data_IF_646490702538
#
_entry.id   IF_646490702538
#
_cell.length_a   1.000
_cell.length_b   1.000
_cell.length_c   1.000
_cell.angle_alpha   90.00
_cell.angle_beta   90.00
_cell.angle_gamma   90.00
#
_symmetry.space_group_name_H-M   'P 1'
#
loop_
_entity.id
_entity.type
_entity.pdbx_description
1 polymer ?
#
# COMPACT_ATOMS: atom_id res chain seq x y z
N UNK A 1 -56.87 -38.60 -5.42
CA UNK A 1 -55.35 -38.52 -4.93
C UNK A 1 -55.29 -37.12 -4.53
N UNK A 2 -54.63 -37.29 -3.15
CA UNK A 2 -54.71 -36.11 -1.91
C UNK A 2 -53.20 -36.01 -2.22
N UNK A 3 -51.76 -35.04 -2.04
CA UNK A 3 -50.80 -34.75 -2.53
C UNK A 3 -50.63 -34.29 -0.74
N UNK A 4 -50.24 -35.08 -0.21
CA UNK A 4 -49.83 -34.60 1.64
C UNK A 4 -48.57 -33.11 1.51
N UNK A 5 -48.70 -31.50 1.27
CA UNK A 5 -47.98 -31.19 1.65
C UNK A 5 -46.98 -30.81 3.01
N UNK A 6 -46.26 -31.26 2.62
CA UNK A 6 -44.84 -30.92 3.71
C UNK A 6 -44.77 -29.98 4.33
N UNK A 7 -44.75 -30.00 5.65
CA UNK A 7 -44.67 -28.80 6.31
C UNK A 7 -43.65 -28.16 6.75
N UNK A 8 -42.71 -27.15 6.51
CA UNK A 8 -41.18 -27.13 6.94
C UNK A 8 -41.39 -26.71 8.41
N UNK A 9 -40.57 -27.39 8.66
CA UNK A 9 -39.90 -27.12 10.91
C UNK A 9 -39.43 -26.60 10.60
N UNK A 10 -39.52 -25.21 11.32
CA UNK A 10 -38.68 -23.87 12.11
C UNK A 10 -38.34 -24.40 12.72
N UNK A 11 -36.64 -24.97 13.47
CA UNK A 11 -36.20 -25.07 14.69
C UNK A 11 -36.17 -23.74 15.33
N UNK A 12 -36.68 -23.44 16.43
CA UNK A 12 -36.04 -21.82 17.09
C UNK A 12 -35.09 -22.42 17.66
N UNK A 13 -33.84 -22.28 18.06
CA UNK A 13 -33.18 -22.37 18.98
C UNK A 13 -33.04 -21.43 19.80
N UNK A 14 -33.40 -21.51 21.39
CA UNK A 14 -33.44 -20.94 22.33
C UNK A 14 -32.20 -20.76 22.97
N UNK A 15 -31.90 -19.51 23.03
CA UNK A 15 -30.68 -18.70 23.38
C UNK A 15 -30.50 -18.21 24.61
N UNK A 16 -30.31 -19.47 25.42
CA UNK A 16 -30.31 -19.55 26.70
C UNK A 16 -28.79 -20.61 27.07
N UNK A 17 -28.20 -20.21 27.78
CA UNK A 17 -27.00 -21.10 28.11
C UNK A 17 -25.41 -21.00 27.17
N UNK A 18 -24.60 -20.40 27.40
CA UNK A 18 -23.69 -20.67 28.16
C UNK A 18 -22.99 -19.13 28.61
N UNK A 19 -22.97 -18.95 29.91
CA UNK A 19 -22.02 -18.29 30.41
C UNK A 19 -20.72 -18.90 31.23
N UNK A 20 -19.28 -19.07 30.48
CA UNK A 20 -18.56 -19.93 30.88
C UNK A 20 -17.28 -19.85 30.39
N UNK A 21 -16.25 -19.40 30.06
CA UNK A 21 -14.85 -19.98 29.74
C UNK A 21 -14.45 -20.04 28.45
N UNK A 22 -14.33 -18.87 27.26
CA UNK A 22 -12.50 -19.11 27.44
C UNK A 22 -12.06 -17.64 26.96
N UNK A 23 -11.86 -17.32 28.17
CA UNK A 23 -9.98 -15.87 27.23
C UNK A 23 -9.81 -16.52 26.51
N UNK A 24 -9.80 -15.96 25.04
CA UNK A 24 -9.26 -16.16 23.98
C UNK A 24 -7.67 -15.19 23.99
N UNK A 25 -7.43 -15.70 24.67
CA UNK A 25 -5.30 -15.46 24.67
C UNK A 25 -5.74 -14.99 23.15
N UNK A 26 -5.70 -13.82 22.37
CA UNK A 26 -5.72 -13.73 21.14
C UNK A 26 -3.59 -13.53 21.03
N UNK A 27 -3.28 -14.53 20.08
CA UNK A 27 -2.02 -14.62 20.39
C UNK A 27 -1.22 -13.35 20.13
N UNK A 28 -0.35 -12.84 20.68
CA UNK A 28 0.06 -11.31 20.66
C UNK A 28 1.02 -11.46 19.95
N UNK A 29 0.46 -11.44 18.63
CA UNK A 29 1.48 -11.61 17.34
C UNK A 29 1.85 -9.92 17.83
N UNK A 30 2.69 -9.49 18.10
CA UNK A 30 4.09 -8.49 18.19
C UNK A 30 3.97 -8.91 16.74
N UNK A 31 3.64 -8.39 15.77
CA UNK A 31 4.21 -8.09 14.42
C UNK A 31 5.24 -7.05 14.21
N UNK A 32 6.06 -7.54 14.73
CA UNK A 32 7.47 -6.80 14.59
C UNK A 32 7.96 -7.83 13.22
N UNK A 33 7.48 -7.51 12.50
CA UNK A 33 8.22 -8.18 11.08
C UNK A 33 8.59 -6.70 10.49
N UNK A 34 9.74 -7.02 11.20
CA UNK A 34 11.07 -6.22 10.49
C UNK A 34 11.79 -6.32 9.65
N UNK A 35 10.61 -5.91 8.52
CA UNK A 35 11.00 -5.94 7.34
C UNK A 35 12.38 -6.10 7.03
N UNK A 36 13.11 -7.38 6.28
CA UNK A 36 14.54 -7.35 6.21
C UNK A 36 15.10 -6.58 5.33
N UNK A 37 15.83 -5.84 5.74
CA UNK A 37 16.76 -5.19 4.89
C UNK A 37 18.18 -5.70 4.31
N UNK A 38 18.38 -4.95 2.52
CA UNK A 38 19.88 -5.89 2.56
C UNK A 38 20.98 -5.05 2.94
N UNK A 39 21.76 -6.10 3.44
CA UNK A 39 23.24 -5.69 4.03
C UNK A 39 24.16 -4.75 3.00
N UNK A 40 23.87 -4.82 2.26
CA UNK A 40 24.94 -4.20 1.24
C UNK A 40 24.68 -2.48 0.64
N UNK A 41 23.56 -2.64 0.45
CA UNK A 41 22.63 -1.04 0.12
C UNK A 41 21.82 -0.23 1.10
N UNK A 42 21.12 -1.42 2.54
CA UNK A 42 20.54 -0.76 3.23
C UNK A 42 18.75 -0.86 2.65
N UNK A 43 18.21 -1.12 1.27
CA UNK A 43 17.02 -1.01 0.96
C UNK A 43 15.99 -2.45 1.34
N UNK A 44 15.35 -2.30 1.57
CA UNK A 44 14.40 -3.52 2.08
C UNK A 44 14.83 -4.84 0.71
N UNK A 45 14.97 -5.65 1.10
CA UNK A 45 14.93 -6.98 0.11
C UNK A 45 13.45 -7.26 -0.80
N UNK A 46 12.68 -6.88 -0.09
CA UNK A 46 11.42 -6.94 -0.61
C UNK A 46 11.33 -6.37 -2.05
N UNK A 47 12.29 -5.17 -2.16
CA UNK A 47 12.34 -4.46 -3.24
C UNK A 47 13.46 -5.04 -5.09
N UNK A 48 13.89 -6.08 -4.04
CA UNK A 48 15.47 -6.72 -5.36
C UNK A 48 14.96 -7.79 -5.74
N UNK A 49 15.15 -7.47 -7.53
CA UNK A 49 14.80 -8.46 -8.03
C UNK A 49 15.60 -9.14 -8.90
N UNK A 50 17.20 -9.14 -8.14
CA UNK A 50 18.16 -9.97 -8.40
C UNK A 50 19.03 -9.59 -6.93
N UNK A 51 20.06 -10.42 -6.93
CA UNK A 51 20.97 -10.25 -5.55
C UNK A 51 21.60 -9.00 -5.65
N UNK A 52 22.06 -8.15 -4.61
CA UNK A 52 22.39 -7.26 -4.60
C UNK A 52 23.81 -7.38 -4.77
N UNK A 53 24.75 -6.89 -5.58
CA UNK A 53 25.66 -6.79 -5.84
C UNK A 53 26.52 -5.18 -5.17
N UNK A 54 27.97 -5.40 -4.18
CA UNK A 54 28.38 -4.53 -3.47
C UNK A 54 29.50 -3.80 -4.13
N UNK A 55 29.33 -4.24 -5.32
CA UNK A 55 30.20 -2.95 -6.43
C UNK A 55 29.06 -1.99 -7.24
N UNK A 56 27.68 -2.15 -6.94
CA UNK A 56 26.56 -1.49 -7.79
C UNK A 56 26.19 -0.37 -6.38
N UNK A 57 26.45 -0.29 -5.30
CA UNK A 57 26.03 0.18 -4.22
C UNK A 57 26.52 1.52 -4.24
N UNK A 58 27.43 2.22 -4.85
CA UNK A 58 27.84 3.59 -4.42
C UNK A 58 28.08 4.26 -5.46
N UNK A 59 27.06 5.04 -6.60
CA UNK A 59 26.96 5.81 -7.32
C UNK A 59 25.67 7.36 -6.31
N UNK A 60 26.06 7.83 -5.30
CA UNK A 60 25.93 9.22 -5.22
C UNK A 60 26.64 10.23 -5.75
N UNK A 61 26.23 10.85 -6.38
CA UNK A 61 26.39 12.24 -6.99
C UNK A 61 26.06 13.51 -6.01
N UNK A 62 26.96 14.08 -5.45
CA UNK A 62 27.12 15.34 -4.48
C UNK A 62 26.76 16.08 -5.32
N UNK A 63 25.83 17.05 -5.20
CA UNK A 63 25.53 18.23 -6.17
C UNK A 63 26.84 19.02 -6.65
N UNK A 64 26.78 19.26 -7.71
CA UNK A 64 27.11 20.90 -8.67
C UNK A 64 25.87 21.06 -10.53
N UNK A 65 25.61 21.85 -9.94
CA UNK A 65 24.70 22.71 -11.44
C UNK A 65 24.58 22.23 -12.65
N UNK A 66 23.10 22.39 -12.95
CA UNK A 66 22.71 22.54 -14.92
C UNK A 66 23.61 21.61 -14.79
N UNK A 67 23.00 20.67 -16.40
CA UNK A 67 22.19 20.84 -17.51
C UNK A 67 21.61 19.55 -17.87
N UNK A 68 20.39 19.98 -18.47
CA UNK A 68 19.21 18.92 -19.20
C UNK A 68 19.91 17.53 -19.94
N UNK A 69 18.77 16.72 -19.21
CA UNK A 69 18.66 15.60 -19.97
C UNK A 69 18.18 14.96 -19.39
N UNK A 70 16.80 14.23 -20.58
CA UNK A 70 15.52 13.66 -20.30
C UNK A 70 15.46 12.61 -20.21
N UNK A 71 14.45 12.31 -18.82
CA UNK A 71 13.85 11.28 -18.54
C UNK A 71 14.58 10.05 -17.18
N UNK A 72 15.29 10.36 -16.74
CA UNK A 72 15.89 9.09 -15.73
C UNK A 72 14.70 9.00 -14.45
N UNK A 73 14.82 8.08 -13.97
CA UNK A 73 13.75 7.99 -12.82
C UNK A 73 15.17 8.39 -11.89
N UNK A 74 14.90 9.06 -10.74
CA UNK A 74 15.45 9.84 -9.94
C UNK A 74 15.07 8.71 -8.74
N UNK A 75 15.82 7.83 -8.52
CA UNK A 75 15.96 6.66 -7.25
C UNK A 75 16.21 7.08 -6.23
N UNK A 76 15.85 8.59 -5.58
CA UNK A 76 16.31 9.10 -4.73
C UNK A 76 15.42 8.90 -3.51
N UNK A 77 15.48 8.08 -2.23
CA UNK A 77 15.22 8.12 -1.13
C UNK A 77 13.29 8.74 -1.51
N UNK A 78 12.43 7.89 -1.92
CA UNK A 78 11.21 8.23 -2.93
C UNK A 78 10.46 8.75 -1.28
N UNK A 79 10.55 10.14 -1.31
CA UNK A 79 9.39 10.77 -0.77
C UNK A 79 8.24 11.00 -1.02
N UNK A 80 7.17 11.01 0.03
CA UNK A 80 6.01 11.28 -0.87
C UNK A 80 5.58 12.53 -1.05
N UNK A 81 5.01 13.10 -2.27
CA UNK A 81 4.95 14.11 -2.50
C UNK A 81 3.57 14.53 -1.49
N UNK A 82 2.80 14.14 -1.44
CA UNK A 82 1.72 14.52 -0.59
C UNK A 82 1.91 13.68 1.04
N UNK A 83 1.51 14.87 1.75
CA UNK A 83 1.45 14.43 3.34
C UNK A 83 0.02 13.89 3.96
N UNK A 84 0.17 13.19 4.82
CA UNK A 84 -1.36 12.67 5.71
C UNK A 84 -2.05 13.80 6.03
N UNK A 85 -3.37 13.68 5.74
CA UNK A 85 -4.33 15.19 6.05
C UNK A 85 -4.00 16.11 5.08
N UNK A 86 -3.15 16.12 4.03
CA UNK A 86 -3.18 17.23 3.04
C UNK A 86 -4.35 17.03 1.68
N UNK A 87 -5.25 17.85 2.02
CA UNK A 87 -6.10 18.06 0.75
C UNK A 87 -5.41 18.05 -0.31
N UNK A 88 -6.01 16.78 -0.94
CA UNK A 88 -5.78 16.71 -2.48
C UNK A 88 -7.19 16.36 -3.61
N UNK A 89 -7.21 16.61 -5.21
CA UNK A 89 -8.33 16.30 -5.74
C UNK A 89 -7.54 15.02 -6.51
N UNK A 90 -8.55 14.25 -7.20
CA UNK A 90 -8.40 13.06 -7.68
C UNK A 90 -8.60 12.95 -9.25
N UNK A 91 -9.72 14.15 -9.57
CA UNK A 91 -9.67 14.77 -10.80
C UNK A 91 -9.78 15.79 -10.96
N UNK A 92 -9.74 16.87 -12.32
CA UNK A 92 -9.68 18.32 -11.97
C UNK A 92 -11.82 18.24 -11.92
N UNK A 93 -12.35 19.37 -11.11
CA UNK A 93 -13.59 19.39 -10.72
C UNK A 93 -14.13 18.55 -9.54
N UNK A 94 -13.20 17.73 -9.04
CA UNK A 94 -14.11 16.57 -8.37
C UNK A 94 -13.70 17.51 -6.50
N UNK A 95 -14.11 16.63 -6.10
CA UNK A 95 -13.79 17.60 -4.39
C UNK A 95 -12.65 17.18 -3.79
N UNK A 96 -12.16 17.93 -3.15
CA UNK A 96 -10.86 17.86 -2.26
C UNK A 96 -11.22 16.84 -0.94
N UNK A 97 -9.88 15.71 -0.76
CA UNK A 97 -10.48 14.65 0.27
C UNK A 97 -8.98 14.92 0.68
N UNK A 98 -9.15 14.79 2.09
CA UNK A 98 -7.68 14.87 2.25
C UNK A 98 -6.83 12.86 2.64
N UNK A 99 -5.38 12.77 2.50
CA UNK A 99 -4.97 12.00 2.16
C UNK A 99 -4.89 11.14 3.71
N UNK A 100 -5.52 10.03 3.44
CA UNK A 100 -5.60 9.37 4.19
C UNK A 100 -4.25 8.10 4.81
N UNK A 101 -4.05 7.70 3.91
CA UNK A 101 -2.79 6.82 4.14
C UNK A 101 -2.09 6.91 2.18
N UNK A 102 -0.63 6.38 3.10
CA UNK A 102 0.34 6.75 1.56
C UNK A 102 0.85 5.45 1.93
N UNK A 103 1.65 4.82 0.90
CA UNK A 103 2.63 3.32 0.57
C UNK A 103 3.14 3.64 -0.81
N UNK A 104 3.64 2.82 -1.01
CA UNK A 104 4.55 2.61 -1.93
C UNK A 104 4.72 0.96 -2.72
N UNK A 105 4.54 1.09 -4.24
CA UNK A 105 4.45 0.00 -4.90
C UNK A 105 5.39 -0.22 -6.07
N UNK A 106 6.11 -1.83 -6.06
CA UNK A 106 6.78 -2.31 -7.31
C UNK A 106 5.98 -2.07 -8.34
N UNK A 107 6.11 -1.49 -9.42
CA UNK A 107 5.44 -0.93 -10.92
C UNK A 107 6.82 -1.36 -12.06
N UNK A 108 6.86 -2.20 -12.80
CA UNK A 108 7.60 -2.33 -14.25
C UNK A 108 7.81 -1.03 -14.93
N UNK A 109 9.05 -0.18 -15.58
CA UNK A 109 8.39 1.04 -16.34
C UNK A 109 8.25 0.10 -17.86
N UNK A 110 7.35 1.16 -18.51
CA UNK A 110 6.60 0.41 -20.02
C UNK A 110 7.85 0.24 -21.01
N UNK A 111 9.12 1.42 -20.65
CA UNK A 111 10.03 0.97 -22.06
C UNK A 111 11.42 0.25 -21.59
N UNK A 112 11.76 0.76 -19.99
CA UNK A 112 13.23 -0.33 -19.54
C UNK A 112 13.09 -1.76 -19.03
N UNK A 113 11.78 -2.05 -18.58
CA UNK A 113 11.40 -2.94 -18.10
C UNK A 113 11.84 -3.31 -16.23
N UNK A 114 12.30 -2.02 -16.14
CA UNK A 114 13.54 -1.65 -14.80
C UNK A 114 12.00 -1.70 -13.70
N UNK A 115 12.21 -2.19 -12.74
CA UNK A 115 11.42 -2.27 -11.62
C UNK A 115 11.71 -0.79 -10.61
N UNK A 116 11.22 0.15 -10.49
CA UNK A 116 10.83 1.19 -9.63
C UNK A 116 10.02 1.07 -8.94
N UNK A 117 9.81 1.87 -8.19
CA UNK A 117 8.91 2.67 -6.89
C UNK A 117 8.11 3.50 -7.08
N UNK A 118 6.77 3.31 -7.21
CA UNK A 118 5.34 4.36 -7.15
C UNK A 118 4.78 4.76 -5.84
N UNK A 119 5.18 5.78 -5.38
CA UNK A 119 4.01 6.33 -4.85
C UNK A 119 2.48 6.47 -5.31
N UNK A 120 1.75 5.86 -4.24
CA UNK A 120 0.32 5.98 -3.90
C UNK A 120 -0.48 5.92 -2.65
N UNK A 121 -1.51 6.61 -2.63
CA UNK A 121 -2.53 7.10 -2.42
C UNK A 121 -3.56 7.39 -1.72
N UNK A 122 -4.48 6.88 -0.47
CA UNK A 122 -5.43 6.72 -0.54
C UNK A 122 -5.99 8.18 0.43
N UNK A 123 -7.47 8.59 -0.37
CA UNK A 123 -8.22 9.61 0.35
C UNK A 123 -9.30 9.34 0.99
N UNK A 124 -9.84 10.32 1.82
CA UNK A 124 -11.12 10.10 2.48
C UNK A 124 -11.62 10.52 1.65
N UNK A 125 -12.39 10.14 1.09
CA UNK A 125 -13.99 9.79 -0.27
C UNK A 125 -14.42 8.79 -0.01
N UNK A 126 -14.59 7.82 0.90
CA UNK A 126 -15.45 6.63 0.78
C UNK A 126 -15.24 5.92 0.14
N UNK A 127 -13.87 5.56 -1.05
CA UNK A 127 -13.43 4.60 -1.53
C UNK A 127 -12.03 3.74 -1.18
N UNK A 128 -12.09 2.90 -1.49
CA UNK A 128 -10.48 1.85 -1.21
C UNK A 128 -9.90 1.62 -2.66
N UNK A 129 -9.92 2.72 -3.04
CA UNK A 129 -9.32 2.83 -3.88
C UNK A 129 -7.61 3.79 -4.29
N UNK A 130 -6.31 3.04 -4.46
CA UNK A 130 -5.39 3.98 -4.61
C UNK A 130 -5.00 4.58 -5.60
N UNK A 131 -4.25 6.40 -5.55
CA UNK A 131 -4.53 6.78 -6.51
C UNK A 131 -2.99 6.99 -6.75
N UNK A 132 -2.03 7.19 -7.93
CA UNK A 132 -1.22 7.26 -8.32
C UNK A 132 -0.85 9.11 -8.15
N UNK A 133 0.33 9.29 -7.97
CA UNK A 133 0.69 10.91 -7.41
C UNK A 133 0.45 11.53 -8.68
N UNK A 134 0.26 11.06 -10.01
CA UNK A 134 0.49 11.89 -11.49
C UNK A 134 -1.25 12.24 -11.39
N UNK A 135 -2.22 11.35 -10.70
CA UNK A 135 -3.49 11.46 -10.79
C UNK A 135 -3.97 12.60 -10.06
N UNK A 136 -3.33 13.18 -9.02
CA UNK A 136 -3.59 13.90 -8.24
C UNK A 136 -3.31 15.48 -8.15
N UNK A 137 -3.96 16.20 -7.47
CA UNK A 137 -3.41 17.10 -7.40
C UNK A 137 -3.45 18.50 -6.47
N UNK A 138 -2.99 19.52 -5.97
CA UNK A 138 -3.24 20.12 -5.14
C UNK A 138 -4.77 20.79 -5.04
N UNK A 139 -5.40 20.90 -3.90
CA UNK A 139 -6.90 21.41 -3.67
C UNK A 139 -6.43 22.97 -3.73
#
# INVERSE_FOLDING_TARGET
MPTRKKASQTLVLDADQVEGVEQVDAPDHADDVVASLCPSCGELLAWHEVACSPAAASTSPSATAEQNVEDAPVLTRSGFAFALGQPVQPAPEAPASPVVWRGQVKARHPRTGLVHRVNVYRLDNGYWDCYYEAELSVA
#
